data_IF_791562518229
#
_entry.id   IF_791562518229
#
_cell.length_a   1.000
_cell.length_b   1.000
_cell.length_c   1.000
_cell.angle_alpha   90.00
_cell.angle_beta   90.00
_cell.angle_gamma   90.00
#
_symmetry.space_group_name_H-M   'P 1'
#
loop_
_entity.id
_entity.type
_entity.pdbx_description
1 polymer ?
#
# COMPACT_ATOMS: atom_id res chain seq x y z
N UNK A 1 -0.97 -2.69 3.37
CA UNK A 1 -1.10 -1.36 3.93
C UNK A 1 -2.58 -1.03 3.94
N UNK A 2 -3.00 -0.10 4.77
CA UNK A 2 -4.39 0.28 4.81
C UNK A 2 -4.64 1.36 3.81
N UNK A 3 -3.66 2.20 3.63
CA UNK A 3 -3.70 3.18 2.59
C UNK A 3 -3.13 2.50 1.36
N UNK A 4 -3.83 2.55 0.26
CA UNK A 4 -3.39 1.85 -0.94
C UNK A 4 -2.32 2.58 -1.71
N UNK A 5 -1.97 3.74 -1.23
CA UNK A 5 -0.82 4.45 -1.73
C UNK A 5 0.41 3.90 -1.02
N UNK A 6 0.54 2.60 -1.12
CA UNK A 6 1.53 1.80 -0.46
C UNK A 6 1.40 0.41 -1.05
N UNK A 7 2.44 -0.09 -1.66
CA UNK A 7 2.38 -1.37 -2.31
C UNK A 7 3.09 -2.42 -1.48
N UNK A 8 2.57 -3.63 -1.52
CA UNK A 8 3.22 -4.76 -0.87
C UNK A 8 4.55 -5.00 -1.56
N UNK A 9 5.60 -4.84 -0.84
CA UNK A 9 6.91 -5.00 -1.39
C UNK A 9 7.57 -6.26 -0.81
N UNK A 10 7.30 -7.38 -1.44
#
# INVERSE_FOLDING_TARGET
CYIQGCTLSX
#
